data_IF_346259538466
#
_entry.id   IF_346259538466
#
_cell.length_a   1.000
_cell.length_b   1.000
_cell.length_c   1.000
_cell.angle_alpha   90.00
_cell.angle_beta   90.00
_cell.angle_gamma   90.00
#
_symmetry.space_group_name_H-M   'P 1'
#
loop_
_entity.id
_entity.type
_entity.pdbx_description
1 polymer ?
#
# COMPACT_ATOMS: atom_id res chain seq x y z
N UNK A 1 -38.88 -43.47 -44.11
CA UNK A 1 -38.39 -43.26 -42.77
C UNK A 1 -37.72 -41.91 -43.12
N UNK A 2 -38.14 -40.48 -43.12
CA UNK A 2 -37.82 -39.23 -43.66
C UNK A 2 -36.66 -38.97 -42.46
N UNK A 3 -35.17 -38.57 -42.99
CA UNK A 3 -34.44 -38.07 -42.04
C UNK A 3 -34.26 -36.82 -42.14
N UNK A 4 -34.32 -35.24 -41.12
CA UNK A 4 -34.17 -34.66 -40.68
C UNK A 4 -32.88 -34.15 -40.43
N UNK A 5 -32.23 -33.33 -41.23
CA UNK A 5 -30.46 -32.86 -41.21
C UNK A 5 -30.89 -31.50 -40.63
N UNK A 6 -30.26 -31.48 -39.60
CA UNK A 6 -30.18 -30.15 -38.91
C UNK A 6 -28.66 -29.63 -39.30
N UNK A 7 -28.51 -28.12 -40.05
CA UNK A 7 -27.57 -27.79 -40.25
C UNK A 7 -27.30 -26.67 -38.97
N UNK A 8 -25.81 -26.75 -38.16
CA UNK A 8 -25.23 -25.81 -37.34
C UNK A 8 -24.50 -24.46 -38.03
N UNK A 9 -24.82 -23.57 -37.13
CA UNK A 9 -24.17 -22.46 -38.07
C UNK A 9 -23.26 -22.06 -36.69
N UNK A 10 -21.62 -21.65 -37.57
CA UNK A 10 -20.38 -21.42 -36.38
C UNK A 10 -20.84 -20.36 -35.43
N UNK A 11 -20.06 -20.56 -34.70
CA UNK A 11 -20.59 -19.98 -33.02
C UNK A 11 -19.42 -18.48 -33.36
N UNK A 12 -20.08 -17.34 -32.54
CA UNK A 12 -19.56 -15.95 -32.96
C UNK A 12 -18.48 -16.32 -31.88
N UNK A 13 -16.77 -15.67 -32.61
CA UNK A 13 -15.72 -15.32 -32.09
C UNK A 13 -16.21 -14.58 -30.53
N UNK A 14 -16.02 -15.70 -29.55
CA UNK A 14 -16.13 -15.07 -28.33
C UNK A 14 -14.84 -13.57 -28.02
N UNK A 15 -15.16 -13.07 -26.91
CA UNK A 15 -14.06 -11.63 -26.40
C UNK A 15 -12.82 -12.40 -26.49
N UNK A 16 -11.67 -11.58 -26.92
CA UNK A 16 -10.93 -11.76 -27.08
C UNK A 16 -9.88 -11.82 -25.28
N UNK A 17 -10.06 -13.15 -24.61
CA UNK A 17 -8.89 -13.04 -23.52
C UNK A 17 -8.11 -11.57 -23.32
N UNK A 18 -8.04 -10.57 -22.87
CA UNK A 18 -6.81 -9.61 -22.60
C UNK A 18 -6.53 -10.30 -21.49
N UNK A 19 -4.88 -9.93 -21.57
CA UNK A 19 -4.56 -10.71 -20.70
C UNK A 19 -4.40 -10.37 -19.18
N UNK A 20 -4.38 -10.97 -17.95
CA UNK A 20 -3.90 -10.83 -16.66
C UNK A 20 -2.98 -10.48 -16.08
N UNK A 21 -3.08 -9.26 -16.08
CA UNK A 21 -2.24 -8.32 -15.60
C UNK A 21 -1.70 -9.02 -14.34
N UNK A 22 0.14 -9.09 -14.49
CA UNK A 22 0.98 -10.11 -13.25
C UNK A 22 0.72 -9.18 -12.50
N UNK A 23 0.24 -9.42 -11.16
CA UNK A 23 0.22 -8.88 -10.06
C UNK A 23 1.64 -8.88 -9.46
N UNK A 24 2.65 -7.93 -9.38
CA UNK A 24 3.91 -7.40 -9.30
C UNK A 24 3.70 -7.41 -7.72
N UNK A 25 3.45 -7.49 -6.49
CA UNK A 25 3.84 -6.82 -5.00
C UNK A 25 4.28 -5.82 -5.48
N UNK A 26 4.12 -4.90 -4.34
CA UNK A 26 5.12 -3.40 -4.88
C UNK A 26 6.13 -4.27 -3.69
N UNK A 27 7.08 -3.13 -4.08
CA UNK A 27 8.39 -3.24 -3.40
C UNK A 27 7.74 -2.73 -1.83
N UNK A 28 8.10 -3.59 -0.63
CA UNK A 28 8.39 -3.34 0.59
C UNK A 28 8.72 -1.97 0.77
N UNK A 29 8.13 -0.81 2.15
CA UNK A 29 8.33 0.17 1.71
C UNK A 29 10.01 0.43 2.63
N UNK A 30 11.02 0.98 1.86
CA UNK A 30 12.48 1.23 2.68
C UNK A 30 12.15 2.44 3.87
N UNK A 31 12.89 1.82 4.68
CA UNK A 31 13.32 2.54 6.44
C UNK A 31 14.02 3.47 5.56
N UNK A 32 13.93 4.85 5.95
CA UNK A 32 14.88 5.92 5.57
C UNK A 32 15.14 6.84 6.91
N UNK A 33 14.46 6.88 7.83
CA UNK A 33 14.86 7.98 9.30
C UNK A 33 13.94 7.26 10.19
N UNK A 34 14.29 7.56 11.49
CA UNK A 34 13.30 7.53 12.86
C UNK A 34 13.16 8.82 13.88
N UNK A 35 13.07 9.36 13.94
CA UNK A 35 12.72 10.36 14.83
C UNK A 35 11.86 9.53 16.25
N UNK A 36 12.62 10.15 17.06
CA UNK A 36 12.02 9.45 18.57
C UNK A 36 11.28 10.81 19.10
N UNK A 37 10.11 10.97 19.71
CA UNK A 37 9.20 11.28 19.63
C UNK A 37 9.36 11.93 21.69
N UNK A 38 8.43 13.15 22.26
CA UNK A 38 8.82 12.95 23.74
C UNK A 38 8.17 12.11 24.51
N UNK A 39 6.87 11.57 23.61
CA UNK A 39 6.28 10.22 24.23
C UNK A 39 7.20 9.16 24.76
N UNK A 40 8.28 8.96 23.95
CA UNK A 40 9.69 7.72 23.98
C UNK A 40 9.04 6.83 22.99
N UNK A 41 7.92 7.29 21.88
CA UNK A 41 7.96 6.30 20.47
C UNK A 41 8.79 6.82 19.48
N UNK A 42 8.85 6.40 18.37
CA UNK A 42 9.27 6.55 17.34
C UNK A 42 8.24 6.62 15.91
N UNK A 43 9.09 7.77 15.42
CA UNK A 43 8.36 7.70 14.02
C UNK A 43 9.43 7.79 13.22
N UNK A 44 9.27 6.17 12.24
CA UNK A 44 9.27 6.13 11.49
C UNK A 44 8.96 6.63 9.84
N UNK A 45 9.82 7.02 8.93
CA UNK A 45 9.94 7.41 7.55
C UNK A 45 10.42 6.41 6.42
N UNK A 46 9.15 6.17 5.79
CA UNK A 46 9.69 5.32 4.97
C UNK A 46 9.69 5.66 3.37
N UNK A 47 10.52 5.38 2.73
CA UNK A 47 10.05 5.22 0.79
C UNK A 47 9.03 4.46 0.49
N UNK A 48 8.33 4.06 -0.04
CA UNK A 48 7.49 3.57 -0.74
C UNK A 48 8.23 3.48 -2.84
N UNK A 49 7.65 2.24 -3.50
CA UNK A 49 8.05 1.90 -4.04
C UNK A 49 7.66 3.05 -4.98
N UNK A 50 7.10 3.97 -5.13
CA UNK A 50 6.59 4.98 -6.00
C UNK A 50 7.17 5.94 -5.60
N UNK A 51 8.06 6.01 -5.06
CA UNK A 51 9.24 6.90 -4.50
C UNK A 51 8.56 8.21 -3.99
N UNK A 52 6.90 7.93 -3.24
CA UNK A 52 6.55 8.35 -2.07
C UNK A 52 7.11 8.41 -0.42
N UNK A 53 6.82 9.65 0.40
CA UNK A 53 7.59 9.25 1.31
C UNK A 53 6.17 8.79 2.31
N UNK A 54 6.27 8.10 3.42
CA UNK A 54 5.08 7.71 4.40
C UNK A 54 6.05 7.25 5.84
N UNK A 55 5.10 7.96 6.52
CA UNK A 55 5.03 7.58 8.34
C UNK A 55 4.24 7.01 8.82
N UNK A 56 5.28 6.13 9.99
CA UNK A 56 4.72 5.40 11.20
C UNK A 56 4.80 5.76 12.10
N UNK A 57 4.00 6.25 13.20
CA UNK A 57 4.45 6.62 14.73
C UNK A 57 3.87 5.36 15.61
N UNK A 58 4.97 4.60 15.83
CA UNK A 58 4.71 3.83 16.89
C UNK A 58 3.93 4.37 18.45
N UNK A 59 3.44 5.08 18.94
CA UNK A 59 2.53 5.95 20.01
C UNK A 59 1.28 6.47 19.41
N UNK A 60 0.76 6.98 18.16
CA UNK A 60 -0.24 6.69 17.53
C UNK A 60 -0.82 5.63 16.62
N UNK A 61 -0.09 4.43 16.54
CA UNK A 61 -0.60 3.72 15.79
C UNK A 61 -1.05 3.90 14.51
N UNK A 62 -1.00 5.34 14.07
CA UNK A 62 -1.53 5.10 12.40
C UNK A 62 -0.32 5.24 11.97
N UNK A 63 -0.86 4.64 10.43
CA UNK A 63 0.19 5.00 8.86
C UNK A 63 -0.17 5.87 8.41
N UNK A 64 0.48 7.48 8.47
CA UNK A 64 -0.06 8.53 7.57
C UNK A 64 0.16 8.51 6.17
N UNK A 65 -0.05 8.42 5.50
CA UNK A 65 0.12 8.47 4.03
C UNK A 65 0.14 10.17 3.67
N UNK A 66 1.21 10.72 3.40
CA UNK A 66 1.03 12.15 2.85
C UNK A 66 1.42 12.39 1.73
N UNK A 67 0.92 13.25 0.89
CA UNK A 67 1.70 13.17 -0.76
C UNK A 67 3.08 14.52 -0.31
N UNK A 68 2.76 14.93 0.93
CA UNK A 68 4.40 15.87 1.18
C UNK A 68 4.86 15.31 2.67
N UNK A 69 5.07 14.17 2.84
CA UNK A 69 5.90 13.53 3.67
C UNK A 69 7.18 14.22 3.48
N UNK A 70 7.78 15.49 3.86
CA UNK A 70 8.99 16.47 3.76
C UNK A 70 9.44 15.71 5.12
N UNK A 71 10.72 15.86 5.77
CA UNK A 71 11.36 15.80 6.98
C UNK A 71 10.88 16.62 8.18
N UNK A 72 10.41 18.09 7.37
CA UNK A 72 9.46 18.85 8.12
C UNK A 72 8.62 18.16 8.85
N UNK A 73 7.51 17.84 8.64
CA UNK A 73 6.48 17.40 8.94
C UNK A 73 7.03 16.32 9.79
N UNK A 74 7.64 15.12 9.51
CA UNK A 74 7.89 14.21 10.66
C UNK A 74 8.48 15.08 11.79
N UNK A 75 9.75 16.02 11.74
CA UNK A 75 9.52 16.45 12.81
C UNK A 75 8.81 16.88 13.93
N UNK A 76 7.95 17.80 13.36
CA UNK A 76 6.73 17.99 13.86
C UNK A 76 5.77 17.04 14.68
N UNK A 77 5.52 15.93 13.68
CA UNK A 77 4.63 14.93 14.37
C UNK A 77 5.53 14.65 15.41
N UNK A 78 6.75 14.31 15.83
CA UNK A 78 7.69 13.85 17.14
C UNK A 78 7.70 15.06 17.78
N UNK A 79 8.11 16.51 17.65
CA UNK A 79 7.92 17.13 18.28
C UNK A 79 5.99 17.18 19.57
N UNK A 80 4.95 16.95 18.74
CA UNK A 80 4.35 16.94 19.16
C UNK A 80 3.03 15.81 19.92
N UNK A 81 4.34 14.34 19.37
CA UNK A 81 3.62 12.92 19.99
C UNK A 81 3.82 12.83 21.40
N UNK A 82 3.13 13.15 22.34
CA UNK A 82 3.31 12.71 23.80
C UNK A 82 3.09 11.36 23.53
N UNK A 83 2.48 10.37 23.06
CA UNK A 83 2.35 9.22 23.33
C UNK A 83 3.40 8.18 23.54
N UNK A 84 3.22 7.28 24.36
CA UNK A 84 4.05 6.09 24.36
C UNK A 84 3.70 4.99 23.61
N UNK A 85 5.29 4.50 23.40
CA UNK A 85 4.77 3.51 21.77
C UNK A 85 3.66 2.37 22.45
N UNK A 86 2.44 2.24 21.55
CA UNK A 86 1.94 1.25 21.76
C UNK A 86 2.85 -0.15 22.09
N UNK A 87 2.45 -1.50 22.49
CA UNK A 87 3.25 -2.51 22.19
C UNK A 87 2.13 -3.12 21.80
N UNK A 88 3.09 -3.47 20.13
CA UNK A 88 2.70 -4.25 19.37
C UNK A 88 2.37 -5.73 19.65
N UNK A 89 1.09 -6.20 19.49
CA UNK A 89 0.94 -7.52 20.06
C UNK A 89 1.59 -8.54 19.38
N UNK A 90 2.21 -9.59 19.84
CA UNK A 90 3.69 -10.30 19.49
C UNK A 90 2.95 -11.47 18.44
#
# INVERSE_FOLDING_TARGET
MTATILTLAPAPAGPATKPVAEYTAPHAPTLMDSLRTRGGADVHIHRDSDGSLSSECTGCGEYAWTLRLNSEFAQEHAAFCHRPPRLLAA
#
